data_IF_354108487689
#
_entry.id   IF_354108487689
#
_cell.length_a   1.000
_cell.length_b   1.000
_cell.length_c   1.000
_cell.angle_alpha   90.00
_cell.angle_beta   90.00
_cell.angle_gamma   90.00
#
_symmetry.space_group_name_H-M   'P 1'
#
loop_
_entity.id
_entity.type
_entity.pdbx_description
1 polymer ?
#
# COMPACT_ATOMS: atom_id res chain seq x y z
N UNK A 1 24.29 -5.20 6.35
CA UNK A 1 23.51 -4.79 5.26
C UNK A 1 23.05 -4.03 5.13
N UNK A 2 22.76 -3.57 3.33
CA UNK A 2 22.36 -2.30 2.90
C UNK A 2 20.84 -1.98 3.01
N UNK A 3 20.68 -0.98 3.44
CA UNK A 3 19.03 -0.37 3.42
C UNK A 3 18.27 -0.06 1.77
N UNK A 4 16.97 -1.04 1.93
CA UNK A 4 16.72 -0.76 0.63
C UNK A 4 16.17 0.67 0.15
N UNK A 5 16.51 1.20 1.05
CA UNK A 5 15.63 2.83 0.77
C UNK A 5 16.87 4.00 0.49
N UNK A 6 17.80 3.86 1.31
CA UNK A 6 18.84 4.79 0.85
C UNK A 6 19.78 4.33 1.07
N UNK A 7 20.53 2.85 0.46
CA UNK A 7 21.49 2.17 0.34
C UNK A 7 22.25 1.92 1.35
N UNK A 8 22.52 3.00 2.62
CA UNK A 8 23.22 2.95 3.10
C UNK A 8 23.07 1.44 4.56
N UNK A 9 24.48 1.54 5.68
CA UNK A 9 24.60 0.70 6.25
C UNK A 9 23.31 0.40 7.04
N UNK A 10 23.48 -0.88 7.29
CA UNK A 10 22.01 -1.06 8.31
C UNK A 10 22.41 -2.30 9.48
N UNK A 11 22.90 -2.44 10.84
CA UNK A 11 22.47 -2.91 11.67
C UNK A 11 21.61 -4.13 12.50
N UNK A 12 22.01 -4.93 12.71
CA UNK A 12 20.41 -5.83 13.66
C UNK A 12 20.33 -5.06 14.73
N UNK A 13 18.61 -5.02 14.56
CA UNK A 13 17.87 -4.46 15.66
C UNK A 13 17.22 -5.63 16.66
N UNK A 14 16.55 -7.00 16.22
CA UNK A 14 15.98 -7.71 16.62
C UNK A 14 15.93 -8.74 15.89
N UNK A 15 15.14 -9.99 16.07
CA UNK A 15 14.18 -10.69 15.75
C UNK A 15 12.89 -11.16 16.07
N UNK A 16 11.95 -11.65 15.69
CA UNK A 16 10.77 -11.85 15.85
C UNK A 16 9.58 -12.68 14.46
N UNK A 17 9.11 -12.91 14.80
CA UNK A 17 7.82 -13.84 13.96
C UNK A 17 9.17 -14.33 12.84
N UNK A 18 9.89 -15.47 13.10
CA UNK A 18 10.95 -16.22 12.53
C UNK A 18 11.31 -15.53 11.41
N UNK A 19 12.07 -14.01 11.31
CA UNK A 19 12.75 -13.26 10.78
C UNK A 19 13.33 -12.24 11.63
N UNK A 20 14.53 -11.56 10.99
CA UNK A 20 15.56 -10.33 11.72
C UNK A 20 15.28 -9.32 10.87
N UNK A 21 15.23 -8.08 11.85
CA UNK A 21 15.11 -7.20 11.41
C UNK A 21 15.81 -5.93 11.63
N UNK A 22 16.00 -5.44 10.67
CA UNK A 22 17.75 -4.88 10.67
C UNK A 22 17.44 -3.03 10.43
N UNK A 23 17.89 -2.54 11.72
CA UNK A 23 17.63 -0.65 11.31
C UNK A 23 19.07 0.05 10.43
N UNK A 24 18.64 0.99 9.42
CA UNK A 24 19.14 1.55 8.68
C UNK A 24 20.22 2.98 9.97
N UNK A 25 20.95 2.59 9.93
CA UNK A 25 22.18 3.74 10.70
C UNK A 25 21.87 5.34 9.88
N UNK A 26 21.36 5.78 9.00
CA UNK A 26 21.26 6.77 7.68
C UNK A 26 19.56 7.12 8.03
N UNK A 27 19.07 6.71 7.51
CA UNK A 27 17.69 6.77 7.65
C UNK A 27 16.47 6.47 8.17
N UNK A 28 17.05 5.84 9.87
CA UNK A 28 16.44 4.69 10.37
C UNK A 28 15.05 4.23 9.65
N UNK A 29 15.24 3.60 9.01
CA UNK A 29 13.80 2.79 8.61
C UNK A 29 14.49 1.35 9.00
N UNK A 30 13.77 0.63 9.68
CA UNK A 30 13.57 -0.89 10.36
C UNK A 30 12.90 -1.64 8.98
N UNK A 31 13.96 -2.80 8.20
CA UNK A 31 13.11 -3.60 7.27
C UNK A 31 13.84 -4.83 7.34
N UNK A 32 12.99 -5.86 6.62
CA UNK A 32 13.25 -7.81 6.60
C UNK A 32 14.55 -7.60 5.55
N UNK A 33 15.18 -8.48 6.12
CA UNK A 33 15.90 -8.62 4.86
C UNK A 33 15.71 -9.61 3.46
N UNK A 34 16.25 -9.19 2.19
CA UNK A 34 15.24 -10.02 1.14
C UNK A 34 15.31 -11.86 1.57
N UNK A 35 16.04 -12.00 1.94
CA UNK A 35 16.22 -13.64 2.18
C UNK A 35 14.64 -14.37 3.23
N UNK A 36 14.42 -12.89 3.42
CA UNK A 36 12.89 -13.49 4.27
C UNK A 36 11.47 -13.47 3.46
N UNK A 37 11.63 -12.69 2.44
CA UNK A 37 10.53 -12.30 1.78
C UNK A 37 10.05 -13.65 1.26
N UNK A 38 8.69 -13.25 1.41
CA UNK A 38 7.83 -15.01 -0.04
C UNK A 38 7.96 -14.37 -0.92
N UNK A 39 7.92 -15.48 -2.02
CA UNK A 39 7.31 -14.90 -3.44
C UNK A 39 5.91 -13.83 -3.71
N UNK A 40 6.27 -13.68 -4.58
CA UNK A 40 5.01 -13.07 -5.35
C UNK A 40 3.53 -14.03 -5.07
N UNK A 41 3.55 -14.99 -5.67
CA UNK A 41 2.29 -16.07 -5.14
C UNK A 41 2.46 -16.01 -3.92
N UNK A 42 3.19 -15.94 -3.03
CA UNK A 42 2.49 -16.45 -1.68
C UNK A 42 2.07 -15.40 -1.44
N UNK A 43 2.50 -14.03 -1.51
CA UNK A 43 2.21 -12.90 -1.01
C UNK A 43 0.61 -12.66 -1.70
N UNK A 44 0.54 -13.05 -3.15
CA UNK A 44 -0.85 -13.32 -3.60
C UNK A 44 -2.08 -13.67 -2.57
N UNK A 45 -1.36 -14.86 -2.52
CA UNK A 45 -2.25 -16.03 -1.65
C UNK A 45 -2.64 -15.21 -0.46
N UNK A 46 -1.40 -14.66 0.31
CA UNK A 46 -1.94 -13.86 1.46
C UNK A 46 -3.23 -12.84 1.56
N UNK A 47 -2.78 -12.11 0.48
CA UNK A 47 -3.73 -11.20 0.03
C UNK A 47 -5.25 -11.28 -0.29
N UNK A 48 -5.41 -12.22 -0.83
CA UNK A 48 -6.54 -13.40 -1.58
C UNK A 48 -7.66 -13.33 0.30
N UNK A 49 -6.43 -13.64 1.16
CA UNK A 49 -7.53 -13.92 2.72
C UNK A 49 -7.76 -12.79 3.28
N UNK A 50 -7.58 -11.57 2.98
CA UNK A 50 -8.10 -10.07 3.67
C UNK A 50 -9.66 -10.34 3.20
N UNK A 51 -10.15 -9.69 4.42
CA UNK A 51 -11.65 -9.54 4.03
C UNK A 51 -11.72 -7.95 4.20
N UNK A 52 -11.31 -7.34 2.92
CA UNK A 52 -11.59 -5.87 2.43
C UNK A 52 -12.33 -5.45 1.63
N UNK A 53 -13.39 -6.05 1.65
CA UNK A 53 -14.84 -5.72 0.87
C UNK A 53 -15.22 -4.18 1.61
N UNK A 54 -16.17 -3.63 0.66
CA UNK A 54 -17.37 -2.36 0.00
C UNK A 54 -18.43 -2.66 1.78
N UNK A 55 -18.63 -3.92 1.68
CA UNK A 55 -19.83 -4.34 2.34
C UNK A 55 -19.21 -4.49 4.60
N UNK A 56 -17.68 -4.23 4.15
CA UNK A 56 -17.11 -3.99 5.89
C UNK A 56 -17.21 -2.71 5.96
N UNK A 57 -18.15 -2.27 7.08
CA UNK A 57 -18.36 -1.25 7.60
C UNK A 57 -17.35 -0.35 8.00
N UNK A 58 -16.51 -1.28 9.22
CA UNK A 58 -15.18 -0.90 9.64
C UNK A 58 -14.02 -0.32 9.20
N UNK A 59 -14.28 -1.15 7.30
CA UNK A 59 -12.77 -1.03 6.41
C UNK A 59 -13.42 0.70 5.69
N UNK A 60 -14.68 0.29 5.78
CA UNK A 60 -15.51 1.72 5.02
C UNK A 60 -15.07 3.13 5.59
N UNK A 61 -15.46 3.16 6.89
CA UNK A 61 -15.61 3.59 7.50
C UNK A 61 -13.87 4.48 7.81
N UNK A 62 -13.05 3.64 7.95
CA UNK A 62 -11.19 4.23 8.25
C UNK A 62 -10.96 4.57 6.83
N UNK A 63 -11.41 4.71 5.59
CA UNK A 63 -11.35 5.01 4.64
C UNK A 63 -11.82 6.30 4.62
N UNK A 64 -13.26 6.69 4.93
CA UNK A 64 -14.29 7.56 4.94
C UNK A 64 -13.87 8.69 5.57
N UNK A 65 -13.29 8.71 6.56
CA UNK A 65 -12.50 9.44 7.31
C UNK A 65 -11.33 10.39 6.89
N UNK A 66 -10.63 9.48 5.80
CA UNK A 66 -9.52 10.07 5.48
C UNK A 66 -10.08 10.83 4.01
N UNK A 67 -11.09 10.20 3.53
CA UNK A 67 -11.94 11.31 2.24
C UNK A 67 -12.16 12.84 2.75
N UNK A 68 -12.65 12.61 3.93
CA UNK A 68 -13.25 13.49 4.83
C UNK A 68 -11.85 14.71 4.75
N UNK A 69 -11.04 14.65 4.68
CA UNK A 69 -9.84 15.32 5.20
C UNK A 69 -9.78 15.93 3.57
N UNK A 70 -10.44 15.53 2.43
CA UNK A 70 -10.47 15.91 0.77
C UNK A 70 -10.85 16.83 0.70
N UNK A 71 -12.30 17.14 1.27
CA UNK A 71 -13.36 17.98 1.43
C UNK A 71 -13.33 19.57 1.17
N UNK A 72 -12.14 19.89 1.55
CA UNK A 72 -11.58 21.49 1.55
C UNK A 72 -10.60 21.65 -0.33
N UNK A 73 -10.31 20.65 -0.43
CA UNK A 73 -9.78 20.43 -2.03
C UNK A 73 -10.24 20.33 -2.81
N UNK A 74 -9.92 20.87 -4.36
CA UNK A 74 -10.51 20.80 -5.25
C UNK A 74 -9.64 19.04 -6.30
N UNK A 75 -10.08 18.45 -5.95
CA UNK A 75 -9.47 17.26 -5.97
C UNK A 75 -10.23 16.55 -7.34
N UNK A 76 -9.74 16.57 -8.54
CA UNK A 76 -10.82 16.03 -9.72
C UNK A 76 -10.33 14.60 -10.04
N UNK A 77 -9.20 13.93 -9.83
CA UNK A 77 -8.18 12.87 -10.16
C UNK A 77 -7.54 12.45 -9.20
N UNK A 78 -7.48 10.86 -8.48
CA UNK A 78 -6.95 10.36 -7.97
C UNK A 78 -6.20 9.07 -8.32
N UNK A 79 -5.00 8.32 -7.70
CA UNK A 79 -4.74 7.00 -8.12
C UNK A 79 -4.17 6.45 -6.59
N UNK A 80 -5.68 5.25 -6.42
CA UNK A 80 -5.06 4.19 -5.64
C UNK A 80 -3.99 3.15 -5.91
N UNK A 81 -3.13 3.74 -5.26
CA UNK A 81 -1.74 2.96 -5.41
C UNK A 81 -1.40 1.56 -4.41
N UNK A 82 -1.16 0.56 -4.96
CA UNK A 82 -1.42 -0.76 -3.73
C UNK A 82 -2.64 -1.30 -3.60
N UNK A 83 -3.94 -0.90 -4.62
CA UNK A 83 -5.24 -1.05 -4.38
C UNK A 83 -5.92 -2.59 -3.61
N UNK A 84 -4.39 -3.26 -3.73
CA UNK A 84 -5.01 -4.25 -3.79
C UNK A 84 -5.86 -5.53 -5.36
N UNK A 85 -7.16 -6.66 -4.90
CA UNK A 85 -7.65 -7.38 -5.32
C UNK A 85 -8.71 -6.50 -5.69
N UNK A 86 -9.12 -6.22 -4.03
CA UNK A 86 -10.78 -5.33 -4.70
C UNK A 86 -10.81 -4.00 -4.12
N UNK A 87 -10.63 -2.63 -5.00
CA UNK A 87 -10.14 -1.86 -5.07
C UNK A 87 -11.28 -0.83 -4.32
N UNK A 88 -11.52 -0.64 -3.11
CA UNK A 88 -12.60 -0.18 -2.50
C UNK A 88 -12.65 1.03 -1.94
N UNK A 89 -11.48 2.16 -2.26
CA UNK A 89 -11.10 3.26 -1.62
C UNK A 89 -11.02 4.07 -3.18
N UNK A 90 -10.44 3.46 -4.38
CA UNK A 90 -11.26 3.58 -5.47
C UNK A 90 -12.78 4.09 -5.72
N UNK A 91 -13.34 2.65 -5.61
CA UNK A 91 -14.90 3.14 -5.55
C UNK A 91 -15.75 4.45 -4.48
N UNK A 92 -15.04 4.51 -3.42
CA UNK A 92 -15.44 5.58 -2.27
C UNK A 92 -14.96 6.76 -2.73
N UNK A 93 -13.90 6.82 -3.48
CA UNK A 93 -13.74 8.50 -4.19
C UNK A 93 -14.83 8.26 -5.46
N UNK A 94 -14.55 7.57 -6.00
CA UNK A 94 -15.83 7.82 -7.50
C UNK A 94 -16.92 8.13 -6.78
N UNK A 95 -17.34 7.98 -5.52
CA UNK A 95 -18.87 8.17 -5.04
C UNK A 95 -18.92 9.51 -4.89
N UNK A 96 -17.26 9.87 -4.75
CA UNK A 96 -17.62 11.89 -4.60
C UNK A 96 -17.59 12.61 -5.51
N UNK A 97 -17.20 11.81 -6.53
CA UNK A 97 -17.18 12.36 -7.92
C UNK A 97 -15.73 12.62 -7.88
N UNK A 98 -14.75 12.05 -7.82
CA UNK A 98 -13.31 11.91 -7.82
C UNK A 98 -13.04 11.11 -9.27
N UNK A 99 -12.52 11.14 -10.07
CA UNK A 99 -11.72 10.59 -11.10
C UNK A 99 -10.94 9.51 -10.68
N UNK A 100 -11.17 8.24 -9.95
CA UNK A 100 -9.66 7.20 -9.76
C UNK A 100 -9.75 6.02 -10.29
N UNK A 101 -8.28 6.07 -10.91
CA UNK A 101 -7.75 5.11 -10.69
C UNK A 101 -7.13 4.03 -10.01
N UNK A 102 -6.81 2.55 -10.15
CA UNK A 102 -6.66 1.57 -9.27
C UNK A 102 -5.19 0.65 -10.00
N UNK A 103 -4.05 0.92 -9.41
CA UNK A 103 -2.72 -0.07 -9.40
C UNK A 103 -2.64 -0.59 -8.21
N UNK A 104 -2.09 -2.16 -8.83
CA UNK A 104 -1.68 -2.85 -7.66
C UNK A 104 -0.24 -3.70 -8.95
N UNK A 105 0.95 -4.20 -8.40
CA UNK A 105 1.33 -4.62 -9.23
C UNK A 105 1.16 -6.13 -9.18
N UNK A 106 0.06 -6.79 -8.74
CA UNK A 106 -0.90 -8.43 -8.98
C UNK A 106 -1.77 -8.52 -9.57
N UNK A 107 -2.23 -7.40 -9.06
CA UNK A 107 -4.07 -7.23 -9.33
C UNK A 107 -4.60 -6.52 -11.16
N UNK A 108 -3.73 -5.14 -10.56
CA UNK A 108 -4.38 -4.38 -12.03
C UNK A 108 -2.65 -4.03 -12.15
N UNK A 109 -1.95 -5.04 -13.27
CA UNK A 109 -0.78 -3.93 -13.52
C UNK A 109 -0.50 -3.48 -14.63
N UNK A 110 -1.71 -3.18 -15.50
CA UNK A 110 -2.39 -2.56 -16.63
C UNK A 110 -2.24 -1.25 -16.89
N UNK A 111 -2.51 -0.22 -15.16
CA UNK A 111 -3.07 1.04 -14.91
C UNK A 111 -1.85 1.90 -15.28
N UNK A 112 -1.59 2.66 -16.31
CA UNK A 112 -0.45 3.67 -16.67
C UNK A 112 -0.54 4.29 -15.84
N UNK A 113 1.29 4.67 -15.32
CA UNK A 113 1.70 5.14 -14.28
C UNK A 113 2.35 6.55 -14.61
N UNK A 114 2.40 6.73 -15.64
CA UNK A 114 2.78 8.50 -16.55
C UNK A 114 1.66 9.07 -16.73
N UNK A 115 0.41 8.85 -15.98
CA UNK A 115 -0.96 9.81 -15.70
C UNK A 115 -0.75 10.60 -14.55
N UNK A 116 -0.68 11.85 -14.32
CA UNK A 116 -0.88 12.64 -13.53
C UNK A 116 -2.39 13.05 -13.22
N UNK A 117 -2.13 12.84 -11.72
CA UNK A 117 -3.13 12.73 -10.66
C UNK A 117 -3.28 14.09 -10.07
N UNK A 118 -4.07 14.54 -9.25
CA UNK A 118 -4.23 16.09 -7.95
C UNK A 118 -3.47 15.45 -7.17
#
# INVERSE_FOLDING_TARGET
>A
MKCPLCSSSAHFLTSGEDRQYWLCSTCRAIFVPASFHISINEEVKRYLKHENSIENEGYVQMFQEKIDLLKNYKIKSALDYGCGYEPVLKSLLEEQGIKSDGYDPNFFPDTPLDKQYD
#
